data_IF_480665858118
#
_entry.id   IF_480665858118
#
_cell.length_a   1.000
_cell.length_b   1.000
_cell.length_c   1.000
_cell.angle_alpha   90.00
_cell.angle_beta   90.00
_cell.angle_gamma   90.00
#
_symmetry.space_group_name_H-M   'P 1'
#
loop_
_entity.id
_entity.type
_entity.pdbx_description
1 polymer ?
#
# COMPACT_ATOMS: atom_id res chain seq x y z
N UNK A 1 -6.05 -20.05 -4.18
CA UNK A 1 -4.77 -19.63 -4.40
C UNK A 1 -4.25 -18.47 -4.44
N UNK A 2 -2.70 -18.63 -3.93
CA UNK A 2 -2.54 -17.17 -3.34
C UNK A 2 -1.90 -16.07 -4.29
N UNK A 3 -2.49 -14.78 -3.88
CA UNK A 3 -2.27 -13.77 -5.16
C UNK A 3 -1.71 -12.64 -4.28
N UNK A 4 -1.01 -11.97 -4.59
CA UNK A 4 -0.67 -10.44 -3.89
C UNK A 4 -1.03 -9.29 -4.93
N UNK A 5 -1.43 -8.31 -4.16
CA UNK A 5 -2.17 -7.00 -4.31
C UNK A 5 -0.71 -6.03 -4.09
N UNK A 6 -0.73 -5.27 -4.69
CA UNK A 6 0.31 -3.74 -4.26
C UNK A 6 -0.34 -2.92 -4.83
N UNK A 7 0.03 -1.77 -4.13
CA UNK A 7 -0.78 -0.08 -4.04
C UNK A 7 -0.22 0.79 -3.10
N UNK A 8 -0.12 1.93 -3.37
CA UNK A 8 0.35 2.79 -2.99
C UNK A 8 -0.32 4.06 -2.36
N UNK A 9 -0.23 4.81 -1.52
CA UNK A 9 -0.66 6.14 -0.97
C UNK A 9 0.22 7.13 -0.97
N UNK A 10 -0.31 8.11 -1.33
CA UNK A 10 0.65 9.44 -0.80
C UNK A 10 1.40 9.83 -1.94
N UNK A 11 1.59 9.49 -3.16
CA UNK A 11 2.26 9.67 -4.34
C UNK A 11 1.81 11.10 -4.63
N UNK A 12 0.84 11.56 -4.78
CA UNK A 12 -0.04 13.17 -4.79
C UNK A 12 0.49 13.96 -4.51
N UNK A 13 0.17 14.18 -2.83
CA UNK A 13 0.55 15.36 -1.80
C UNK A 13 1.65 15.86 -1.78
N UNK A 14 1.79 16.94 -1.47
CA UNK A 14 2.94 17.72 -1.36
C UNK A 14 4.20 17.98 -0.33
N UNK A 15 3.05 17.19 0.95
CA UNK A 15 3.40 16.92 2.15
C UNK A 15 3.06 15.59 2.58
N UNK A 16 3.91 14.88 3.33
CA UNK A 16 3.82 13.66 3.75
C UNK A 16 4.73 12.74 3.23
N UNK A 17 4.67 11.27 3.63
CA UNK A 17 5.65 10.19 2.80
C UNK A 17 4.56 9.14 1.79
N UNK A 18 5.30 8.85 0.74
CA UNK A 18 4.74 7.77 -0.22
C UNK A 18 4.60 6.40 1.00
N UNK A 19 3.88 5.64 1.23
CA UNK A 19 3.69 4.44 1.28
C UNK A 19 3.30 3.46 0.33
N UNK A 20 3.97 2.19 0.58
CA UNK A 20 3.70 1.05 -1.00
C UNK A 20 3.67 -0.14 -0.04
N UNK A 21 2.59 -0.56 0.43
CA UNK A 21 1.97 -1.89 0.84
C UNK A 21 2.00 -2.83 -0.47
N UNK A 22 2.29 -4.19 -0.08
CA UNK A 22 1.75 -5.26 -0.40
C UNK A 22 1.52 -6.58 0.67
N UNK A 23 0.03 -6.93 0.22
CA UNK A 23 -0.32 -7.74 0.52
C UNK A 23 -0.89 -9.03 -0.16
N UNK A 24 0.09 -10.45 0.72
CA UNK A 24 -0.48 -11.92 0.22
C UNK A 24 -1.37 -12.65 0.75
N UNK A 25 -2.05 -13.30 0.27
CA UNK A 25 -3.03 -14.72 1.19
C UNK A 25 -4.06 -15.05 -0.19
N UNK A 26 -4.55 -15.88 0.53
CA UNK A 26 -5.69 -16.92 -0.02
C UNK A 26 -7.09 -15.96 -1.04
N UNK A 27 -6.87 -16.42 -2.68
CA UNK A 27 -7.37 -14.90 -3.28
C UNK A 27 -9.38 -14.99 -2.12
N UNK A 28 -9.80 -16.16 -2.38
CA UNK A 28 -11.04 -16.57 -2.26
C UNK A 28 -11.32 -15.96 -0.65
N UNK A 29 -10.22 -15.86 0.46
CA UNK A 29 -10.77 -15.06 1.75
C UNK A 29 -10.62 -13.69 1.70
N UNK A 30 -9.51 -13.22 0.98
CA UNK A 30 -9.47 -11.71 0.40
C UNK A 30 -10.34 -11.62 -0.44
N UNK A 31 -11.20 -11.98 -1.17
CA UNK A 31 -12.32 -11.23 -1.30
C UNK A 31 -13.46 -11.29 -0.78
N UNK A 32 -13.63 -11.85 0.40
CA UNK A 32 -14.53 -12.25 1.43
C UNK A 32 -15.04 -10.92 2.58
N UNK A 33 -13.40 -10.50 2.14
CA UNK A 33 -13.37 -9.35 3.36
C UNK A 33 -14.01 -8.15 2.72
N UNK A 34 -14.96 -7.94 1.25
CA UNK A 34 -14.78 -7.11 0.73
C UNK A 34 -14.43 -5.86 0.92
N UNK A 35 -13.12 -5.58 0.54
CA UNK A 35 -12.10 -4.25 0.75
C UNK A 35 -12.46 -3.98 -1.16
N UNK A 36 -13.71 -3.51 -1.30
CA UNK A 36 -13.36 -3.25 -2.56
C UNK A 36 -12.99 -1.42 -3.26
N UNK A 37 -13.66 -0.40 -2.24
CA UNK A 37 -13.29 1.08 -2.20
C UNK A 37 -13.34 1.25 -1.16
N UNK A 38 -11.94 1.80 -0.98
CA UNK A 38 -11.87 2.65 0.04
C UNK A 38 -11.98 3.71 0.01
N UNK A 39 -12.40 4.83 -0.58
CA UNK A 39 -12.87 5.84 -0.75
C UNK A 39 -14.01 5.85 -0.31
N UNK A 40 -14.80 5.42 -0.41
CA UNK A 40 -16.09 5.76 -0.13
C UNK A 40 -15.98 5.50 1.69
N UNK A 41 -15.05 4.50 1.97
CA UNK A 41 -15.23 4.21 3.19
C UNK A 41 -14.37 5.14 4.22
N UNK A 42 -15.05 5.57 5.51
CA UNK A 42 -15.23 6.32 6.61
C UNK A 42 -13.50 5.91 7.02
N UNK A 43 -13.11 6.71 8.09
CA UNK A 43 -11.88 6.37 8.41
C UNK A 43 -11.74 5.24 9.03
N UNK A 44 -12.73 5.29 10.05
CA UNK A 44 -12.87 3.79 10.97
C UNK A 44 -12.99 2.90 10.40
N UNK A 45 -13.98 2.51 9.35
CA UNK A 45 -13.76 1.73 8.64
C UNK A 45 -12.96 1.10 8.19
N UNK A 46 -11.75 1.94 7.59
CA UNK A 46 -10.68 1.40 7.03
C UNK A 46 -9.73 1.00 8.08
N UNK A 47 -9.71 1.28 9.25
CA UNK A 47 -8.95 1.19 10.40
C UNK A 47 -9.37 -0.78 10.26
N UNK A 48 -10.76 -1.15 10.87
CA UNK A 48 -11.46 -2.09 10.99
C UNK A 48 -10.97 -2.97 9.83
N UNK A 49 -10.81 -2.42 8.78
CA UNK A 49 -10.42 -3.44 7.62
C UNK A 49 -9.03 -3.90 7.55
N UNK A 50 -8.11 -2.82 7.86
CA UNK A 50 -6.58 -3.07 7.98
C UNK A 50 -6.25 -4.65 8.84
N UNK A 51 -7.53 -4.33 10.47
CA UNK A 51 -7.45 -5.55 11.23
C UNK A 51 -7.81 -6.62 10.80
N UNK A 52 -8.99 -6.68 9.55
CA UNK A 52 -9.27 -7.67 9.16
C UNK A 52 -8.35 -8.56 7.98
N UNK A 53 -8.01 -7.35 6.70
CA UNK A 53 -6.66 -8.16 6.04
C UNK A 53 -5.41 -8.96 6.86
N UNK A 54 -4.81 -7.83 7.69
CA UNK A 54 -3.82 -8.08 8.22
C UNK A 54 -3.89 -9.76 9.13
N UNK A 55 -5.26 -10.23 9.57
CA UNK A 55 -5.64 -11.52 10.18
C UNK A 55 -5.48 -12.64 9.32
N UNK A 56 -5.95 -12.18 7.74
CA UNK A 56 -5.88 -13.32 7.14
C UNK A 56 -4.99 -13.27 6.31
N UNK A 57 -3.86 -12.29 6.18
CA UNK A 57 -3.16 -12.28 5.24
C UNK A 57 -1.74 -13.16 5.59
N UNK A 58 -1.37 -13.78 4.63
CA UNK A 58 0.00 -14.81 4.44
C UNK A 58 1.21 -14.30 4.66
N UNK A 59 1.51 -12.84 3.94
CA UNK A 59 2.17 -12.06 4.31
C UNK A 59 1.91 -10.42 4.01
N UNK A 60 2.50 -9.66 4.87
CA UNK A 60 2.06 -8.42 4.46
C UNK A 60 3.73 -7.11 4.74
N UNK A 61 3.93 -6.79 3.87
CA UNK A 61 4.99 -5.99 3.45
C UNK A 61 4.37 -4.71 3.07
N UNK A 62 4.89 -3.19 4.49
CA UNK A 62 4.73 -1.83 3.78
C UNK A 62 6.27 -1.53 3.55
N UNK A 63 6.48 -0.35 3.17
CA UNK A 63 7.52 0.74 2.67
C UNK A 63 7.23 1.98 2.78
N UNK A 64 7.54 2.26 3.65
CA UNK A 64 7.59 3.97 3.79
C UNK A 64 8.61 4.91 3.81
N UNK A 65 8.17 5.80 2.74
CA UNK A 65 9.38 6.60 1.75
C UNK A 65 9.27 7.98 2.63
N UNK A 66 9.88 8.87 3.08
CA UNK A 66 9.87 10.25 3.31
C UNK A 66 10.09 10.80 2.37
N UNK A 67 9.71 12.52 2.75
CA UNK A 67 9.21 13.39 1.61
C UNK A 67 10.88 13.31 1.51
N UNK A 68 11.70 13.50 2.22
CA UNK A 68 13.04 13.92 2.00
C UNK A 68 14.00 12.70 0.95
N UNK A 69 13.68 11.38 1.50
CA UNK A 69 14.15 10.63 0.61
C UNK A 69 13.94 10.56 -0.92
N UNK A 70 12.41 11.18 -1.13
CA UNK A 70 11.93 11.21 -2.13
C UNK A 70 12.75 12.20 -3.15
N UNK A 71 12.85 13.27 -2.07
CA UNK A 71 13.53 14.65 -2.99
C UNK A 71 14.98 14.16 -3.05
N UNK A 72 15.51 13.82 -2.31
CA UNK A 72 16.85 12.76 -2.82
C UNK A 72 16.78 12.16 -4.10
N UNK A 73 15.74 11.51 -3.84
CA UNK A 73 15.70 10.02 -5.26
C UNK A 73 16.21 10.85 -6.78
N UNK A 74 14.86 11.94 -6.26
CA UNK A 74 14.34 13.13 -7.57
C UNK A 74 15.51 13.31 -8.30
N UNK A 75 16.83 13.70 -7.68
CA UNK A 75 17.82 14.41 -8.05
C UNK A 75 18.19 13.48 -9.13
N UNK A 76 17.98 12.00 -9.45
CA UNK A 76 18.31 10.76 -10.74
C UNK A 76 18.19 10.18 -10.77
N UNK A 77 16.64 10.07 -10.41
CA UNK A 77 15.31 9.32 -11.15
C UNK A 77 14.04 10.11 -11.02
N UNK A 78 13.32 9.42 -11.28
CA UNK A 78 11.76 10.21 -11.29
C UNK A 78 10.88 9.30 -10.64
N UNK A 79 9.88 9.91 -10.32
CA UNK A 79 9.21 9.16 -9.39
C UNK A 79 8.11 7.81 -9.08
N UNK A 80 8.25 7.29 -10.61
CA UNK A 80 7.60 6.28 -11.05
C UNK A 80 8.88 5.26 -11.15
N UNK A 81 10.01 5.65 -11.06
CA UNK A 81 11.32 4.55 -10.62
C UNK A 81 11.77 4.36 -9.38
N UNK A 82 11.13 5.53 -8.63
CA UNK A 82 11.55 5.53 -7.15
C UNK A 82 10.57 4.18 -6.70
N UNK A 83 9.23 4.34 -7.42
CA UNK A 83 8.14 3.30 -6.86
C UNK A 83 8.41 2.54 -7.44
N UNK A 84 8.65 2.00 -8.19
CA UNK A 84 8.74 0.55 -8.68
C UNK A 84 10.12 0.07 -8.07
N UNK A 85 11.01 0.80 -7.72
CA UNK A 85 12.19 0.26 -7.07
C UNK A 85 11.60 -0.42 -5.45
N UNK A 86 10.35 0.18 -5.18
CA UNK A 86 10.35 -0.21 -3.92
C UNK A 86 9.11 -1.85 -4.03
N UNK A 87 8.89 -2.23 -5.34
CA UNK A 87 8.03 -3.45 -5.56
C UNK A 87 8.22 -4.68 -5.36
N UNK A 88 9.93 -4.83 -4.53
CA UNK A 88 10.62 -5.82 -4.79
C UNK A 88 11.02 -5.54 -3.44
#
# INVERSE_FOLDING_TARGET
>A
MMQCGLDEAGRGPVIGPMVIAMVCGDNNQMQAIGARDSKILSPARREALYADITKIAESVNISIISAEIITAEMSYLTLNEIEHSRYL
#
